data_IF_996246436303
#
_entry.id   IF_996246436303
#
_cell.length_a   1.000
_cell.length_b   1.000
_cell.length_c   1.000
_cell.angle_alpha   90.00
_cell.angle_beta   90.00
_cell.angle_gamma   90.00
#
_symmetry.space_group_name_H-M   'P 1'
#
loop_
_entity.id
_entity.type
_entity.pdbx_description
1 polymer ?
#
# COMPACT_ATOMS: atom_id res chain seq x y z
N UNK A 1 -62.13 47.59 -43.32
CA UNK A 1 -60.89 46.88 -43.75
C UNK A 1 -59.80 46.39 -42.96
N UNK A 2 -59.82 46.07 -42.07
CA UNK A 2 -58.55 45.30 -41.18
C UNK A 2 -57.56 44.61 -41.92
N UNK A 3 -56.59 45.24 -42.21
CA UNK A 3 -55.11 44.31 -42.34
C UNK A 3 -54.74 43.00 -41.68
N UNK A 4 -54.65 42.23 -41.86
CA UNK A 4 -54.23 41.30 -41.04
C UNK A 4 -52.86 41.28 -41.94
N UNK A 5 -51.65 40.50 -41.04
CA UNK A 5 -50.31 40.88 -42.10
C UNK A 5 -49.56 41.22 -41.11
N UNK A 6 -48.58 39.98 -40.23
CA UNK A 6 -47.14 40.00 -40.33
C UNK A 6 -46.83 39.81 -38.64
N UNK A 7 -47.45 38.16 -37.71
CA UNK A 7 -46.33 37.97 -36.91
C UNK A 7 -45.30 37.76 -36.48
N UNK A 8 -44.86 38.39 -36.62
CA UNK A 8 -42.58 38.12 -36.09
C UNK A 8 -43.08 36.82 -35.91
N UNK A 9 -42.50 36.02 -36.50
CA UNK A 9 -42.29 34.50 -35.47
C UNK A 9 -40.07 34.86 -34.90
N UNK A 10 -40.51 35.38 -33.59
CA UNK A 10 -39.51 35.30 -32.70
C UNK A 10 -38.99 33.56 -33.30
N UNK A 11 -37.92 33.48 -33.66
CA UNK A 11 -37.21 32.33 -33.76
C UNK A 11 -36.47 31.80 -32.48
N UNK A 12 -36.78 31.01 -31.44
CA UNK A 12 -36.74 30.45 -30.34
C UNK A 12 -35.87 29.36 -30.56
N UNK A 13 -34.68 29.72 -31.93
CA UNK A 13 -33.60 28.21 -32.02
C UNK A 13 -32.26 28.96 -30.95
N UNK A 14 -32.46 28.10 -29.12
CA UNK A 14 -31.67 28.45 -28.41
C UNK A 14 -31.22 27.25 -28.35
N UNK A 15 -29.58 27.30 -28.69
CA UNK A 15 -28.68 25.53 -28.68
C UNK A 15 -29.20 24.95 -27.92
N UNK A 16 -29.85 24.09 -28.02
CA UNK A 16 -29.97 22.99 -27.03
C UNK A 16 -29.04 22.11 -26.91
N UNK A 17 -28.58 22.37 -25.47
CA UNK A 17 -27.18 21.51 -25.12
C UNK A 17 -27.78 20.33 -25.29
N UNK A 18 -27.38 19.05 -25.78
CA UNK A 18 -27.93 18.16 -25.94
C UNK A 18 -27.21 17.40 -24.88
N UNK A 19 -28.33 16.67 -24.38
CA UNK A 19 -27.55 15.96 -23.06
C UNK A 19 -27.21 14.31 -23.55
N UNK A 20 -26.19 14.13 -22.87
CA UNK A 20 -25.23 12.94 -23.41
C UNK A 20 -25.40 11.77 -23.11
N UNK A 21 -25.71 11.34 -24.64
CA UNK A 21 -26.77 9.81 -24.65
C UNK A 21 -26.18 8.62 -23.73
N UNK A 22 -25.04 8.64 -22.84
CA UNK A 22 -24.42 7.90 -22.56
C UNK A 22 -23.38 8.77 -21.65
N UNK A 23 -23.05 8.03 -20.16
CA UNK A 23 -22.02 8.31 -19.09
C UNK A 23 -20.34 8.19 -20.39
N UNK A 24 -20.05 7.44 -20.96
CA UNK A 24 -19.11 7.10 -21.41
C UNK A 24 -18.75 8.12 -22.33
N UNK A 25 -19.67 9.12 -23.42
CA UNK A 25 -19.80 10.03 -24.14
C UNK A 25 -19.53 11.40 -23.80
N UNK A 26 -20.33 11.69 -22.32
CA UNK A 26 -19.58 12.70 -21.35
C UNK A 26 -18.44 12.92 -21.20
N UNK A 27 -18.04 11.76 -20.45
CA UNK A 27 -16.18 11.75 -19.91
C UNK A 27 -15.40 11.54 -20.84
N UNK A 28 -15.57 11.19 -22.28
CA UNK A 28 -14.99 11.82 -23.49
C UNK A 28 -14.65 13.03 -24.37
N UNK A 29 -15.59 13.72 -23.90
CA UNK A 29 -15.92 15.49 -23.88
C UNK A 29 -15.37 16.15 -22.82
N UNK A 30 -15.28 15.56 -21.75
CA UNK A 30 -14.90 16.53 -20.44
C UNK A 30 -12.94 16.49 -21.19
N UNK A 31 -12.82 17.47 -20.63
CA UNK A 31 -11.18 17.80 -20.51
C UNK A 31 -10.80 16.99 -19.32
N UNK A 32 -10.75 16.21 -18.71
CA UNK A 32 -10.08 15.75 -17.47
C UNK A 32 -8.31 16.56 -17.30
N UNK A 33 -8.69 17.43 -16.08
CA UNK A 33 -7.07 17.40 -15.77
C UNK A 33 -6.28 16.13 -15.12
N UNK A 34 -5.69 15.35 -15.80
CA UNK A 34 -5.43 13.93 -15.56
C UNK A 34 -4.22 14.32 -14.50
N UNK A 35 -3.59 15.36 -14.78
CA UNK A 35 -2.23 15.43 -13.85
C UNK A 35 -2.83 16.30 -12.62
N UNK A 36 -3.96 17.17 -12.28
CA UNK A 36 -4.07 17.57 -10.74
C UNK A 36 -4.76 15.63 -10.11
N UNK A 37 -5.37 14.90 -10.92
CA UNK A 37 -5.92 13.78 -10.24
C UNK A 37 -5.38 12.75 -9.96
N UNK A 38 -4.10 12.64 -10.97
CA UNK A 38 -2.90 12.10 -10.77
C UNK A 38 -2.46 12.34 -9.48
N UNK A 39 -2.02 13.35 -9.17
CA UNK A 39 -1.44 14.06 -7.57
C UNK A 39 -2.39 14.12 -6.68
N UNK A 40 -3.87 14.21 -7.04
CA UNK A 40 -4.45 13.75 -5.65
C UNK A 40 -4.69 11.98 -5.58
N UNK A 41 -4.37 11.76 -6.63
CA UNK A 41 -4.37 9.72 -6.14
C UNK A 41 -3.19 9.62 -5.47
N UNK A 42 -1.60 9.74 -5.91
CA UNK A 42 -0.52 9.75 -5.22
C UNK A 42 -0.68 10.13 -4.10
N UNK A 43 -1.30 11.49 -3.81
CA UNK A 43 -1.30 12.03 -2.53
C UNK A 43 -1.90 11.22 -1.49
N UNK A 44 -3.23 10.66 -1.83
CA UNK A 44 -4.33 9.93 -1.06
C UNK A 44 -3.46 8.63 -0.68
N UNK A 45 -3.04 7.74 -1.81
CA UNK A 45 -1.58 6.29 -2.14
C UNK A 45 -1.26 6.81 -0.97
N UNK A 46 -0.16 7.49 -0.66
CA UNK A 46 1.25 8.06 0.33
C UNK A 46 0.41 8.17 1.51
N UNK A 47 -0.37 8.91 1.62
CA UNK A 47 -1.06 9.40 3.30
C UNK A 47 -1.93 7.78 3.54
N UNK A 48 -2.47 7.48 2.62
CA UNK A 48 -3.04 5.53 3.03
C UNK A 48 -1.68 4.69 3.53
N UNK A 49 -0.97 4.86 2.72
CA UNK A 49 0.34 4.10 3.25
C UNK A 49 1.19 4.44 4.53
N UNK A 50 1.41 5.50 4.82
CA UNK A 50 1.84 6.39 5.58
C UNK A 50 1.02 5.97 6.92
N UNK A 51 -0.20 5.90 6.81
CA UNK A 51 -0.94 5.49 8.16
C UNK A 51 -1.21 4.16 8.38
N UNK A 52 -0.61 3.18 7.09
CA UNK A 52 -0.81 2.18 7.53
C UNK A 52 0.46 1.30 8.25
N UNK A 53 1.08 1.95 7.89
CA UNK A 53 2.66 1.64 8.49
C UNK A 53 2.74 2.28 10.07
N UNK A 54 2.15 3.41 10.12
CA UNK A 54 1.95 3.82 11.39
C UNK A 54 1.30 3.33 12.49
N UNK A 55 0.13 2.60 12.18
CA UNK A 55 -0.85 1.70 12.89
C UNK A 55 0.19 0.38 13.14
N UNK A 56 0.80 -0.13 12.06
CA UNK A 56 1.88 -1.55 11.95
C UNK A 56 2.97 -1.30 13.40
N UNK A 57 3.77 0.03 13.07
CA UNK A 57 4.32 0.23 14.14
C UNK A 57 3.78 0.31 15.42
N UNK A 58 2.91 0.83 15.76
CA UNK A 58 2.36 1.24 17.09
C UNK A 58 2.00 0.05 17.59
N UNK A 59 1.69 -0.69 17.23
CA UNK A 59 1.13 -2.55 17.45
C UNK A 59 2.48 -3.17 17.63
N UNK A 60 3.15 -3.40 16.94
CA UNK A 60 4.72 -3.55 16.96
C UNK A 60 5.47 -3.19 18.60
N UNK A 61 5.57 -1.95 18.52
CA UNK A 61 5.77 -1.26 19.91
C UNK A 61 4.72 -1.81 20.73
N UNK A 62 3.77 -1.42 20.78
CA UNK A 62 3.21 -2.20 22.13
C UNK A 62 3.51 -4.04 22.26
N UNK A 63 3.39 -4.86 21.61
CA UNK A 63 3.60 -6.05 21.43
C UNK A 63 5.54 -6.30 22.23
N UNK A 64 5.88 -5.18 21.59
CA UNK A 64 7.68 -5.43 22.31
C UNK A 64 7.75 -5.01 23.81
N UNK A 65 6.81 -4.10 24.10
CA UNK A 65 6.68 -3.40 25.29
C UNK A 65 6.04 -4.59 26.47
N UNK A 66 5.62 -5.09 25.90
CA UNK A 66 4.76 -6.64 26.54
C UNK A 66 5.51 -7.61 26.90
N UNK A 67 6.39 -7.74 25.62
CA UNK A 67 7.74 -8.63 25.67
C UNK A 67 8.67 -8.65 26.23
N UNK A 68 8.68 -7.46 26.45
CA UNK A 68 9.87 -6.69 27.37
C UNK A 68 9.72 -6.88 29.48
N UNK A 69 8.41 -6.66 29.15
CA UNK A 69 8.04 -6.62 30.67
C UNK A 69 7.99 -8.36 30.93
N UNK A 70 7.65 -9.14 30.22
CA UNK A 70 7.62 -10.82 30.07
C UNK A 70 9.36 -11.25 30.19
N UNK A 71 10.41 -10.68 29.06
CA UNK A 71 11.27 -11.03 29.58
C UNK A 71 11.90 -10.43 30.93
N UNK A 72 11.47 -9.39 31.52
CA UNK A 72 12.33 -8.72 32.71
C UNK A 72 12.13 -9.73 33.50
N UNK A 73 10.44 -10.57 33.61
CA UNK A 73 9.80 -10.97 34.67
C UNK A 73 10.70 -12.51 34.65
N UNK A 74 10.55 -13.19 33.48
CA UNK A 74 11.65 -14.06 33.13
C UNK A 74 13.18 -14.41 33.82
N UNK A 75 13.65 -13.09 33.76
CA UNK A 75 14.85 -12.96 34.06
C UNK A 75 15.12 -13.05 35.32
N UNK A 76 14.10 -12.20 36.65
CA UNK A 76 13.89 -12.53 37.91
C UNK A 76 13.57 -13.86 38.50
N UNK A 77 12.43 -14.57 37.84
CA UNK A 77 12.66 -15.80 37.77
C UNK A 77 13.50 -16.44 37.76
N UNK A 78 14.31 -16.96 36.78
CA UNK A 78 15.76 -17.49 36.39
C UNK A 78 16.05 -16.83 37.51
N UNK A 79 16.60 -15.88 38.07
CA UNK A 79 17.68 -15.74 38.63
C UNK A 79 16.93 -16.14 40.53
N UNK A 80 16.18 -16.01 40.38
CA UNK A 80 15.59 -16.63 41.97
C UNK A 80 15.64 -17.84 41.87
N UNK A 81 15.18 -19.06 41.06
CA UNK A 81 15.58 -20.39 40.47
C UNK A 81 16.94 -20.48 40.81
N UNK A 82 18.17 -19.87 40.79
CA UNK A 82 19.65 -19.93 40.82
C UNK A 82 20.06 -19.84 39.46
N UNK A 83 19.70 -19.83 38.23
CA UNK A 83 19.68 -19.87 36.87
C UNK A 83 20.52 -18.58 36.61
N UNK A 84 21.52 -18.89 35.97
CA UNK A 84 22.83 -17.77 34.41
C UNK A 84 21.75 -16.86 33.83
N UNK A 85 21.68 -16.27 33.50
CA UNK A 85 21.60 -15.02 32.43
C UNK A 85 22.67 -15.41 30.82
N UNK A 86 22.54 -15.59 30.04
CA UNK A 86 23.17 -15.62 28.99
C UNK A 86 24.04 -14.02 28.91
N UNK A 87 24.92 -13.73 28.65
CA UNK A 87 25.58 -12.28 28.67
C UNK A 87 25.41 -12.08 27.08
N UNK A 88 25.41 -10.92 27.11
CA UNK A 88 25.06 -9.80 25.58
C UNK A 88 26.06 -10.57 24.85
N UNK A 89 27.26 -10.94 24.86
CA UNK A 89 28.35 -11.64 24.03
C UNK A 89 28.37 -12.88 23.59
N UNK A 90 26.94 -13.62 24.47
CA UNK A 90 26.60 -14.80 23.72
C UNK A 90 25.43 -14.94 22.51
N UNK A 91 25.07 -14.00 22.98
CA UNK A 91 23.65 -13.82 22.42
C UNK A 91 23.89 -12.85 20.68
N UNK A 92 24.97 -12.19 21.32
CA UNK A 92 25.84 -11.43 19.61
C UNK A 92 25.98 -12.84 18.73
N UNK A 93 26.63 -13.43 18.87
CA UNK A 93 27.26 -15.09 18.26
C UNK A 93 25.80 -15.99 18.22
N UNK A 94 24.91 -16.23 18.40
CA UNK A 94 23.89 -16.57 18.40
C UNK A 94 22.90 -16.31 17.18
N UNK A 95 22.93 -15.18 17.11
CA UNK A 95 22.13 -14.34 16.38
C UNK A 95 22.93 -14.03 14.81
N UNK A 96 23.97 -13.92 15.27
CA UNK A 96 24.71 -13.54 13.62
C UNK A 96 24.70 -15.07 13.32
N UNK A 97 25.00 -16.17 13.97
CA UNK A 97 24.94 -17.73 13.49
C UNK A 97 23.47 -17.95 12.72
N UNK A 98 22.50 -17.36 13.52
CA UNK A 98 21.11 -17.62 12.60
C UNK A 98 20.81 -16.51 11.31
N UNK A 99 21.12 -15.14 11.70
CA UNK A 99 21.52 -14.44 10.34
C UNK A 99 21.77 -14.89 9.22
N UNK A 100 22.71 -15.45 9.75
CA UNK A 100 23.65 -16.52 8.33
C UNK A 100 23.09 -17.78 7.62
N UNK A 101 22.29 -18.65 8.50
CA UNK A 101 21.61 -19.74 8.10
C UNK A 101 20.40 -19.11 7.32
N UNK A 102 19.52 -18.27 7.85
CA UNK A 102 18.26 -17.87 6.98
C UNK A 102 18.87 -17.61 5.50
N UNK A 103 19.98 -16.77 5.67
CA UNK A 103 20.66 -15.68 4.24
C UNK A 103 21.09 -17.01 3.38
N UNK A 104 21.73 -18.24 3.73
CA UNK A 104 21.91 -19.52 2.84
C UNK A 104 20.70 -20.08 2.34
N UNK A 105 19.56 -19.61 3.17
CA UNK A 105 18.38 -20.95 2.84
C UNK A 105 17.76 -20.20 1.52
N UNK A 106 17.96 -18.74 1.96
CA UNK A 106 17.02 -17.84 1.12
C UNK A 106 17.98 -17.25 -0.54
N UNK A 107 19.47 -17.68 0.19
CA UNK A 107 20.20 -18.28 -1.49
C UNK A 107 19.97 -19.30 -2.23
N UNK A 108 19.52 -20.46 -1.37
CA UNK A 108 19.67 -21.71 -1.88
C UNK A 108 17.86 -21.56 -2.47
N UNK A 109 17.31 -21.29 -2.18
CA UNK A 109 16.14 -21.53 -2.55
C UNK A 109 15.80 -20.09 -4.38
N UNK A 110 16.54 -19.25 -4.00
CA UNK A 110 16.33 -18.33 -5.47
C UNK A 110 17.14 -19.13 -5.81
N UNK A 111 18.61 -19.61 -6.23
CA UNK A 111 19.38 -20.93 -7.02
C UNK A 111 18.67 -21.39 -7.51
N UNK A 112 17.70 -22.04 -6.81
CA UNK A 112 16.69 -23.80 -7.16
C UNK A 112 15.86 -22.79 -8.28
N UNK A 113 14.77 -21.36 -7.80
CA UNK A 113 13.93 -21.17 -9.17
C UNK A 113 14.42 -20.69 -9.89
N UNK A 114 16.13 -20.02 -10.51
CA UNK A 114 16.74 -19.62 -11.21
C UNK A 114 17.04 -21.02 -12.02
N UNK A 115 17.75 -22.42 -11.64
CA UNK A 115 18.11 -22.98 -12.20
C UNK A 115 16.50 -23.94 -13.14
N UNK A 116 15.44 -23.88 -12.55
CA UNK A 116 14.48 -24.42 -13.12
C UNK A 116 13.74 -23.57 -14.10
N UNK A 117 13.38 -21.70 -14.43
CA UNK A 117 13.01 -21.24 -14.97
C UNK A 117 14.17 -21.35 -16.45
N UNK A 118 15.22 -21.78 -16.14
CA UNK A 118 16.25 -22.37 -17.30
C UNK A 118 15.92 -23.33 -18.50
N UNK A 119 15.39 -24.33 -17.17
CA UNK A 119 14.87 -25.61 -17.65
C UNK A 119 13.63 -25.76 -18.79
N UNK A 120 12.40 -24.89 -18.30
CA UNK A 120 11.31 -24.53 -18.88
C UNK A 120 11.73 -23.97 -20.24
N UNK A 121 12.43 -22.79 -20.48
CA UNK A 121 12.91 -21.69 -21.41
C UNK A 121 13.70 -22.97 -23.15
N UNK A 122 14.14 -24.17 -22.68
CA UNK A 122 14.76 -24.84 -23.01
C UNK A 122 14.23 -25.90 -24.29
N UNK A 123 13.19 -26.07 -23.74
CA UNK A 123 11.58 -27.18 -24.18
C UNK A 123 10.86 -26.01 -25.06
#
# INVERSE_FOLDING_TARGET
MFALGGIRRLSTAAPRKEYPTSFISHLRTQKLNVFNIGVAFLTLSLSSQMVSYKQRYDVVQGEKKQLDEKVEMLEKLVLDLGGVLPNEETLAKETEAHVLRDREEEAKALTVLIVDDKKSKLI
#
